data_IF_008339055699
#
_entry.id   IF_008339055699
#
_cell.length_a   1.000
_cell.length_b   1.000
_cell.length_c   1.000
_cell.angle_alpha   90.00
_cell.angle_beta   90.00
_cell.angle_gamma   90.00
#
_symmetry.space_group_name_H-M   'P 1'
#
loop_
_entity.id
_entity.type
_entity.pdbx_description
1 polymer ?
#
# COMPACT_ATOMS: atom_id res chain seq x y z
N UNK A 1 19.23 16.88 14.42
CA UNK A 1 18.31 18.18 13.41
C UNK A 1 19.42 19.65 13.59
N UNK A 2 19.50 19.68 12.28
CA UNK A 2 20.53 20.92 11.86
C UNK A 2 19.92 22.39 12.86
N UNK A 3 21.49 22.77 13.08
CA UNK A 3 21.55 24.13 14.20
C UNK A 3 20.55 25.18 13.66
N UNK A 4 20.52 25.19 12.43
CA UNK A 4 20.07 26.47 11.16
C UNK A 4 18.52 26.34 11.42
N UNK A 5 18.17 27.30 11.76
CA UNK A 5 16.34 27.89 11.77
C UNK A 5 16.15 28.34 10.20
N UNK A 6 15.06 26.96 9.91
CA UNK A 6 14.19 26.91 8.64
C UNK A 6 14.82 26.08 7.36
N UNK A 7 16.58 25.43 8.20
CA UNK A 7 16.56 24.23 7.43
C UNK A 7 15.87 22.54 7.97
N UNK A 8 15.42 22.18 6.82
CA UNK A 8 14.85 20.94 7.05
C UNK A 8 14.84 20.17 5.76
N UNK A 9 15.26 18.54 5.91
CA UNK A 9 15.41 18.20 4.82
C UNK A 9 14.24 17.35 3.81
N UNK A 10 13.37 16.90 2.73
CA UNK A 10 12.40 16.40 2.69
C UNK A 10 13.03 15.02 1.67
N UNK A 11 12.36 14.12 2.09
CA UNK A 11 12.44 13.06 1.61
C UNK A 11 11.44 11.92 0.66
N UNK A 12 11.13 11.72 -0.52
CA UNK A 12 10.50 11.03 -1.03
C UNK A 12 10.76 9.53 -1.64
N UNK A 13 9.62 8.54 -0.96
CA UNK A 13 10.10 7.07 -1.42
C UNK A 13 8.87 6.70 -2.23
N UNK A 14 9.29 6.53 -3.62
CA UNK A 14 8.50 6.14 -4.23
C UNK A 14 8.18 4.72 -4.67
N UNK A 15 7.00 4.05 -3.83
CA UNK A 15 6.49 2.78 -3.31
C UNK A 15 5.54 2.24 -4.48
N UNK A 16 5.19 3.09 -5.38
CA UNK A 16 4.21 2.28 -6.46
C UNK A 16 4.83 1.17 -7.25
N UNK A 17 3.98 0.94 -8.22
CA UNK A 17 4.11 -0.58 -8.83
C UNK A 17 5.05 0.54 -9.84
N UNK A 18 5.92 -0.18 -10.63
CA UNK A 18 6.84 0.32 -11.56
C UNK A 18 6.42 -0.03 -13.34
N UNK A 19 6.19 1.09 -14.02
CA UNK A 19 5.49 0.36 -15.65
C UNK A 19 6.83 0.17 -16.33
N UNK A 20 6.27 0.09 -17.37
CA UNK A 20 7.35 -0.32 -18.78
C UNK A 20 8.32 1.07 -19.13
N UNK A 21 9.36 0.45 -18.61
CA UNK A 21 10.25 1.71 -18.81
C UNK A 21 11.33 2.33 -17.62
N UNK A 22 10.27 1.85 -16.22
CA UNK A 22 10.54 2.58 -14.81
C UNK A 22 11.77 1.05 -14.62
N UNK A 23 11.77 -0.23 -15.25
CA UNK A 23 12.06 -1.57 -14.70
C UNK A 23 12.20 -2.41 -16.34
N UNK A 24 13.29 -3.32 -16.50
CA UNK A 24 13.38 -4.42 -16.67
C UNK A 24 12.54 -5.28 -16.27
N UNK A 25 12.37 -5.76 -15.16
CA UNK A 25 12.03 -6.30 -14.70
C UNK A 25 10.34 -7.27 -14.45
N UNK A 26 9.87 -8.28 -14.66
CA UNK A 26 8.38 -8.51 -14.55
C UNK A 26 8.31 -8.25 -12.78
N UNK A 27 7.11 -7.00 -13.16
CA UNK A 27 6.65 -7.08 -12.00
C UNK A 27 5.86 -7.63 -11.02
N UNK A 28 5.43 -7.79 -10.08
CA UNK A 28 4.37 -9.23 -8.79
C UNK A 28 3.05 -8.68 -9.07
N UNK A 29 2.60 -9.11 -9.37
CA UNK A 29 0.59 -9.69 -9.22
C UNK A 29 0.79 -9.13 -7.87
N UNK A 30 -0.17 -8.15 -7.79
CA UNK A 30 -1.19 -8.01 -6.37
C UNK A 30 -2.36 -9.24 -6.20
N UNK A 31 -2.05 -9.66 -4.79
CA UNK A 31 -3.61 -10.73 -4.57
C UNK A 31 -4.56 -10.15 -3.58
N UNK A 32 -5.37 -10.64 -4.29
CA UNK A 32 -6.75 -10.14 -3.73
C UNK A 32 -7.45 -10.14 -3.64
N UNK A 33 -8.44 -10.14 -2.57
CA UNK A 33 -9.45 -11.44 -1.95
C UNK A 33 -10.84 -10.48 -3.07
N UNK A 34 -11.49 -12.41 -3.04
CA UNK A 34 -12.27 -11.87 -4.16
C UNK A 34 -13.27 -11.27 -3.05
N UNK A 35 -14.16 -10.63 -4.08
CA UNK A 35 -15.63 -9.50 -3.43
C UNK A 35 -16.67 -10.33 -2.71
N UNK A 36 -16.84 -11.77 -3.08
CA UNK A 36 -17.57 -12.99 -2.78
C UNK A 36 -17.30 -12.72 -0.93
N UNK A 37 -15.80 -13.75 -1.05
CA UNK A 37 -15.44 -13.57 -0.09
C UNK A 37 -15.18 -12.83 1.02
N UNK A 38 -14.94 -11.69 0.85
CA UNK A 38 -14.93 -10.52 1.76
C UNK A 38 -16.53 -9.95 2.11
N UNK A 39 -17.75 -9.71 1.60
CA UNK A 39 -18.60 -9.89 1.86
C UNK A 39 -19.25 -10.86 2.32
N UNK A 40 -18.96 -12.08 2.54
CA UNK A 40 -19.29 -13.21 3.59
C UNK A 40 -18.60 -12.90 4.90
N UNK A 41 -17.07 -13.06 4.83
CA UNK A 41 -16.81 -12.34 6.03
C UNK A 41 -17.35 -11.00 6.88
N UNK A 42 -17.60 -9.84 6.07
CA UNK A 42 -17.92 -8.46 6.92
C UNK A 42 -19.39 -9.08 7.42
N UNK A 43 -19.76 -10.08 6.97
CA UNK A 43 -21.51 -9.94 7.55
C UNK A 43 -21.11 -10.96 8.69
N UNK A 44 -20.87 -12.44 8.66
CA UNK A 44 -20.28 -13.33 9.71
C UNK A 44 -19.39 -12.33 10.78
N UNK A 45 -18.85 -11.21 10.74
CA UNK A 45 -18.07 -10.23 11.17
C UNK A 45 -18.85 -9.26 12.82
N UNK A 46 -19.97 -8.79 11.59
CA UNK A 46 -21.16 -8.17 12.45
C UNK A 46 -21.65 -9.28 13.61
N UNK A 47 -21.95 -10.67 13.62
CA UNK A 47 -22.34 -11.48 14.18
C UNK A 47 -21.64 -11.85 15.07
N UNK A 48 -20.17 -11.56 14.91
CA UNK A 48 -19.00 -12.17 16.24
C UNK A 48 -19.02 -10.90 16.82
N UNK A 49 -19.22 -10.33 17.06
CA UNK A 49 -19.40 -9.23 18.37
C UNK A 49 -17.79 -8.90 18.37
N UNK A 50 -17.10 -8.66 17.41
CA UNK A 50 -15.55 -8.18 17.44
C UNK A 50 -14.91 -6.95 16.52
#
# INVERSE_FOLDING_TARGET
ASPVSGLGSKMGIDATNKWPGETSREWGRTITMSDETKARVDRIWQELGL
#
